data_IF_293024063939
#
_entry.id   IF_293024063939
#
_cell.length_a   1.000
_cell.length_b   1.000
_cell.length_c   1.000
_cell.angle_alpha   90.00
_cell.angle_beta   90.00
_cell.angle_gamma   90.00
#
_symmetry.space_group_name_H-M   'P 1'
#
loop_
_entity.id
_entity.type
_entity.pdbx_description
1 polymer ?
#
# COMPACT_ATOMS: atom_id res chain seq x y z
N UNK A 1 -53.18 41.47 -30.07
CA UNK A 1 -52.02 40.92 -29.23
C UNK A 1 -50.51 41.02 -29.66
N UNK A 2 -50.11 41.82 -29.60
CA UNK A 2 -48.26 42.02 -30.19
C UNK A 2 -47.75 41.66 -29.29
N UNK A 3 -47.13 40.39 -30.04
CA UNK A 3 -45.62 39.80 -29.96
C UNK A 3 -44.52 40.62 -30.25
N UNK A 4 -43.72 40.72 -28.69
CA UNK A 4 -42.58 41.40 -28.90
C UNK A 4 -41.24 40.28 -28.89
N UNK A 5 -41.10 40.05 -30.23
CA UNK A 5 -39.77 39.19 -30.25
C UNK A 5 -38.38 40.14 -29.58
N UNK A 6 -37.83 39.90 -28.00
CA UNK A 6 -36.53 40.52 -27.67
C UNK A 6 -35.45 40.09 -29.06
N UNK A 7 -35.13 41.06 -29.74
CA UNK A 7 -33.80 40.90 -30.00
C UNK A 7 -33.11 40.26 -29.31
N UNK A 8 -32.63 38.64 -29.63
CA UNK A 8 -31.33 38.26 -29.25
C UNK A 8 -29.96 38.90 -29.58
N UNK A 9 -29.17 39.34 -28.66
CA UNK A 9 -27.72 39.65 -29.15
C UNK A 9 -26.95 38.64 -29.65
N UNK A 10 -26.67 38.68 -30.57
CA UNK A 10 -25.40 37.41 -31.70
C UNK A 10 -24.11 38.00 -30.85
N UNK A 11 -23.15 36.77 -30.19
CA UNK A 11 -22.22 36.74 -29.69
C UNK A 11 -21.10 37.06 -31.23
N UNK A 12 -20.18 37.98 -30.52
CA UNK A 12 -19.44 38.24 -31.80
C UNK A 12 -18.12 37.68 -31.91
N UNK A 13 -17.37 37.75 -33.31
CA UNK A 13 -16.42 36.35 -33.48
C UNK A 13 -15.32 36.46 -32.65
N UNK A 14 -15.19 37.58 -32.05
CA UNK A 14 -13.86 37.78 -30.77
C UNK A 14 -14.03 37.07 -29.66
N UNK A 15 -15.52 37.14 -29.29
CA UNK A 15 -15.85 36.76 -27.60
C UNK A 15 -16.14 35.05 -27.97
N UNK A 16 -16.58 34.62 -29.06
CA UNK A 16 -16.17 32.92 -29.53
C UNK A 16 -14.97 32.40 -29.41
N UNK A 17 -14.60 33.10 -30.13
CA UNK A 17 -12.29 32.57 -30.03
C UNK A 17 -11.54 32.88 -28.55
N UNK A 18 -12.58 33.98 -27.96
CA UNK A 18 -11.90 34.20 -26.24
C UNK A 18 -12.28 33.05 -25.62
N UNK A 19 -13.63 32.69 -26.18
CA UNK A 19 -14.67 31.39 -25.03
C UNK A 19 -14.02 30.01 -25.06
N UNK A 20 -13.75 29.94 -26.33
CA UNK A 20 -12.54 28.33 -26.70
C UNK A 20 -11.41 28.93 -26.57
N UNK A 21 -10.85 29.81 -26.49
CA UNK A 21 -8.91 29.95 -26.18
C UNK A 21 -9.26 29.39 -24.43
N UNK A 22 -10.14 30.01 -23.70
CA UNK A 22 -10.40 29.84 -22.14
C UNK A 22 -10.96 27.88 -22.13
N UNK A 23 -11.71 28.10 -22.68
CA UNK A 23 -12.27 26.51 -22.56
C UNK A 23 -11.44 25.51 -22.69
N UNK A 24 -10.23 25.79 -23.71
CA UNK A 24 -9.42 24.48 -23.93
C UNK A 24 -8.05 24.86 -22.91
N UNK A 25 -8.04 25.80 -22.55
CA UNK A 25 -6.66 26.42 -21.64
C UNK A 25 -7.49 25.24 -20.25
N UNK A 26 -8.86 25.31 -19.57
CA UNK A 26 -9.75 24.94 -18.78
C UNK A 26 -9.55 23.70 -18.99
N UNK A 27 -10.00 22.88 -20.25
CA UNK A 27 -9.55 21.35 -20.37
C UNK A 27 -8.27 20.67 -20.09
N UNK A 28 -7.02 21.38 -20.68
CA UNK A 28 -5.86 21.09 -20.25
C UNK A 28 -5.84 21.09 -19.30
N UNK A 29 -5.98 22.30 -18.11
CA UNK A 29 -5.84 22.29 -16.89
C UNK A 29 -6.21 20.97 -16.22
N UNK A 30 -7.90 20.71 -16.21
CA UNK A 30 -8.32 19.13 -15.48
C UNK A 30 -7.98 18.25 -16.14
N UNK A 31 -7.23 17.91 -17.49
CA UNK A 31 -6.59 16.76 -17.73
C UNK A 31 -4.93 16.73 -17.61
N UNK A 32 -4.85 17.65 -16.94
CA UNK A 32 -3.18 17.75 -16.37
C UNK A 32 -3.58 17.25 -15.01
N UNK A 33 -4.42 17.58 -14.13
CA UNK A 33 -4.64 17.06 -12.70
C UNK A 33 -5.20 16.21 -12.68
N UNK A 34 -6.13 15.46 -13.11
CA UNK A 34 -6.42 14.31 -13.22
C UNK A 34 -5.67 12.96 -13.20
N UNK A 35 -4.77 13.14 -13.45
CA UNK A 35 -3.19 12.16 -13.52
C UNK A 35 -2.87 11.99 -11.71
N UNK A 36 -2.24 12.90 -11.42
CA UNK A 36 -1.94 13.30 -9.88
C UNK A 36 -3.14 13.28 -9.25
N UNK A 37 -3.93 13.45 -9.57
CA UNK A 37 -4.88 13.82 -8.15
C UNK A 37 -5.74 12.22 -7.88
N UNK A 38 -5.73 11.02 -9.31
CA UNK A 38 -6.44 9.75 -9.35
C UNK A 38 -5.14 9.11 -8.72
N UNK A 39 -3.96 9.38 -9.03
CA UNK A 39 -2.71 8.60 -8.14
C UNK A 39 -3.02 8.85 -6.25
N UNK A 40 -3.13 10.01 -6.29
CA UNK A 40 -3.40 10.63 -5.16
C UNK A 40 -4.65 9.60 -4.40
N UNK A 41 -5.54 9.61 -4.69
CA UNK A 41 -7.07 8.66 -4.22
C UNK A 41 -6.29 6.92 -4.17
N UNK A 42 -5.98 6.65 -5.31
CA UNK A 42 -5.70 5.13 -4.81
C UNK A 42 -4.11 4.77 -4.17
N UNK A 43 -3.43 5.77 -3.45
CA UNK A 43 -2.34 5.42 -2.42
C UNK A 43 -2.80 5.43 -1.43
N UNK A 44 -4.02 6.72 -0.82
CA UNK A 44 -4.98 6.86 0.34
C UNK A 44 -5.71 5.63 0.60
N UNK A 45 -6.28 4.79 -0.41
CA UNK A 45 -7.28 3.45 -0.72
C UNK A 45 -6.25 2.66 -0.26
N UNK A 46 -5.28 2.23 -1.10
CA UNK A 46 -4.21 1.51 -0.48
C UNK A 46 -3.41 1.03 0.62
N UNK A 47 -3.55 2.44 1.13
CA UNK A 47 -2.98 2.76 2.73
C UNK A 47 -4.35 2.32 3.33
N UNK A 48 -5.35 2.65 3.50
CA UNK A 48 -6.41 2.48 3.85
C UNK A 48 -6.63 0.61 4.14
N UNK A 49 -6.47 0.13 3.15
CA UNK A 49 -6.34 -1.61 2.68
C UNK A 49 -5.57 -2.32 3.48
N UNK A 50 -4.21 -1.44 3.88
CA UNK A 50 -3.03 -2.08 4.29
C UNK A 50 -3.23 -2.38 5.78
N UNK A 51 -3.84 -0.99 6.08
CA UNK A 51 -4.28 -0.79 7.62
C UNK A 51 -5.48 -1.94 7.65
N UNK A 52 -6.52 -2.49 7.28
CA UNK A 52 -7.57 -3.15 7.17
C UNK A 52 -6.44 -4.99 7.17
N UNK A 53 -5.59 -4.83 6.49
CA UNK A 53 -5.04 -5.99 6.24
C UNK A 53 -4.28 -6.34 7.82
N UNK A 54 -3.72 -5.16 8.40
CA UNK A 54 -3.12 -5.12 9.89
C UNK A 54 -3.99 -5.32 10.91
N UNK A 55 -5.32 -5.13 10.63
CA UNK A 55 -5.95 -5.08 11.42
C UNK A 55 -6.50 -6.10 11.80
N UNK A 56 -7.03 -7.10 10.85
CA UNK A 56 -7.30 -8.62 10.12
C UNK A 56 -6.27 -9.26 10.80
N UNK A 57 -4.62 -9.40 10.91
CA UNK A 57 -3.69 -10.04 11.33
C UNK A 57 -3.80 -10.34 12.76
N UNK A 58 -3.71 -8.87 13.42
CA UNK A 58 -4.00 -8.55 14.70
C UNK A 58 -5.49 -9.73 15.33
N UNK A 59 -6.50 -9.44 14.76
CA UNK A 59 -7.59 -9.71 15.02
C UNK A 59 -7.56 -11.30 15.08
N UNK A 60 -6.63 -11.84 13.90
CA UNK A 60 -6.35 -13.61 13.95
C UNK A 60 -5.60 -14.07 15.04
N UNK A 61 -4.45 -13.26 15.40
CA UNK A 61 -3.61 -13.16 16.82
C UNK A 61 -4.24 -13.04 18.03
N UNK A 62 -5.37 -12.18 17.88
CA UNK A 62 -5.91 -12.27 19.41
C UNK A 62 -7.16 -13.50 19.64
N UNK A 63 -7.26 -14.10 18.17
CA UNK A 63 -8.26 -15.15 18.69
C UNK A 63 -7.37 -16.55 18.87
N UNK A 64 -6.32 -16.23 18.45
CA UNK A 64 -5.20 -17.42 19.09
C UNK A 64 -5.07 -17.35 21.25
N UNK A 65 -4.52 -18.51 21.63
CA UNK A 65 -4.55 -18.75 23.27
C UNK A 65 -3.26 -17.99 23.63
N UNK A 66 -3.41 -16.10 22.90
CA UNK A 66 -2.62 -15.65 23.57
C UNK A 66 -3.12 -14.76 24.96
N UNK A 67 -2.77 -14.41 26.20
CA UNK A 67 -3.03 -13.44 27.43
C UNK A 67 -3.99 -12.32 27.03
N UNK A 68 -3.05 -11.31 26.12
CA UNK A 68 -2.57 -9.92 25.82
C UNK A 68 -2.17 -9.69 24.25
N UNK A 69 -2.74 -8.99 23.28
CA UNK A 69 -1.83 -8.65 22.17
C UNK A 69 -2.22 -6.92 22.17
N UNK A 70 -0.67 -6.43 22.28
CA UNK A 70 -0.60 -5.14 22.44
C UNK A 70 0.08 -4.46 19.91
N UNK A 71 -0.51 -3.77 19.87
CA UNK A 71 0.07 -3.17 18.79
C UNK A 71 -0.14 -1.40 18.92
N UNK A 72 0.86 -1.08 18.28
CA UNK A 72 1.50 0.89 18.55
C UNK A 72 1.53 0.87 16.74
N UNK A 73 1.56 1.98 15.85
CA UNK A 73 1.79 2.00 14.54
C UNK A 73 3.45 2.37 14.32
N UNK A 74 4.35 2.28 13.75
CA UNK A 74 6.04 2.72 13.68
C UNK A 74 6.16 3.40 12.80
N UNK A 75 7.18 4.70 13.04
CA UNK A 75 8.21 4.59 11.33
C UNK A 75 8.73 3.60 11.36
N UNK A 76 8.97 4.31 10.14
CA UNK A 76 10.10 3.44 9.65
C UNK A 76 12.07 3.88 9.82
N UNK A 77 12.03 4.69 10.69
CA UNK A 77 13.56 5.03 11.27
C UNK A 77 13.18 4.36 12.41
N UNK A 78 12.35 4.33 13.48
CA UNK A 78 11.97 3.15 14.58
C UNK A 78 12.11 1.63 14.28
N UNK A 79 11.59 1.07 12.73
CA UNK A 79 11.41 -0.05 12.18
C UNK A 79 13.47 -0.36 11.81
N UNK A 80 13.57 0.69 11.26
CA UNK A 80 15.28 -0.20 10.66
C UNK A 80 16.05 0.20 12.14
N UNK A 81 16.08 0.90 13.06
CA UNK A 81 17.06 0.73 14.16
C UNK A 81 16.59 -0.77 15.08
N UNK A 82 15.47 -1.42 14.73
CA UNK A 82 15.18 -2.80 15.42
C UNK A 82 16.06 -3.53 14.49
N UNK A 83 16.31 -3.21 13.32
CA UNK A 83 17.22 -4.21 12.08
C UNK A 83 18.39 -4.14 12.23
N UNK A 84 19.25 -5.19 13.26
CA UNK A 84 20.86 -4.68 13.58
C UNK A 84 21.41 -5.38 11.84
N UNK A 85 21.24 -5.19 10.85
CA UNK A 85 21.59 -5.90 9.65
C UNK A 85 20.77 -6.42 8.45
N UNK A 86 19.89 -5.31 7.66
CA UNK A 86 19.15 -6.08 6.49
C UNK A 86 19.11 -5.22 5.57
N UNK A 87 20.52 -5.10 4.51
CA UNK A 87 20.10 -4.30 3.27
C UNK A 87 21.38 -5.67 2.71
N UNK A 88 20.86 -6.27 2.54
CA UNK A 88 21.19 -7.12 0.67
C UNK A 88 20.16 -6.86 0.03
N UNK A 89 20.04 -6.12 -1.12
CA UNK A 89 18.93 -5.91 -2.08
C UNK A 89 18.81 -7.38 -2.83
N UNK A 90 18.87 -8.50 -2.72
CA UNK A 90 19.17 -10.05 -2.72
C UNK A 90 17.82 -10.86 -2.24
N UNK A 91 16.97 -9.84 -1.84
CA UNK A 91 15.82 -10.51 -1.24
C UNK A 91 14.92 -10.96 -1.88
N UNK A 92 14.33 -12.24 -2.56
CA UNK A 92 12.74 -12.33 -3.28
C UNK A 92 11.70 -12.47 -2.22
N UNK A 93 10.67 -11.63 -2.24
CA UNK A 93 9.46 -12.12 -1.06
C UNK A 93 8.57 -13.43 -1.56
N UNK A 94 8.94 -13.67 -2.72
CA UNK A 94 8.05 -14.66 -3.36
C UNK A 94 8.79 -16.39 -2.80
N UNK A 95 9.65 -16.27 -2.43
CA UNK A 95 10.60 -17.47 -2.19
C UNK A 95 10.71 -16.93 -0.61
N UNK A 96 10.69 -15.84 -0.27
CA UNK A 96 10.42 -16.47 1.91
C UNK A 96 9.13 -17.08 2.25
N UNK A 97 9.40 -18.67 2.77
CA UNK A 97 8.01 -18.86 3.26
C UNK A 97 7.33 -18.29 4.64
N UNK A 98 8.23 -17.38 5.07
CA UNK A 98 7.65 -16.10 6.36
C UNK A 98 7.02 -15.13 5.77
N UNK A 99 6.81 -14.89 4.29
CA UNK A 99 6.00 -13.80 3.71
C UNK A 99 4.66 -14.37 3.47
N UNK A 100 3.52 -14.01 3.47
CA UNK A 100 2.36 -13.52 3.80
C UNK A 100 1.91 -12.90 2.50
N UNK A 101 0.75 -12.66 1.45
CA UNK A 101 0.07 -11.95 0.34
C UNK A 101 -0.70 -12.35 1.01
N UNK A 102 -1.51 -10.77 0.50
CA UNK A 102 -2.90 -10.15 0.71
C UNK A 102 -3.62 -9.92 -0.74
N UNK A 103 -4.66 -10.06 -0.77
CA UNK A 103 -5.50 -9.44 -2.29
C UNK A 103 -5.20 -8.07 -2.24
N UNK A 104 -5.58 -7.91 -3.22
CA UNK A 104 -6.17 -5.88 -3.72
C UNK A 104 -6.68 -5.30 -3.09
N UNK A 105 -7.77 -5.90 -2.65
CA UNK A 105 -9.01 -5.62 -1.47
C UNK A 105 -8.40 -5.73 0.08
N UNK A 106 -7.09 -6.94 0.45
CA UNK A 106 -6.73 -6.79 1.46
C UNK A 106 -7.95 -8.16 2.24
N UNK A 107 -8.38 -8.84 0.98
CA UNK A 107 -9.65 -9.54 1.09
C UNK A 107 -9.14 -11.00 2.04
N UNK A 108 -8.60 -11.82 1.34
CA UNK A 108 -8.01 -12.95 1.23
C UNK A 108 -6.24 -12.71 1.69
N UNK A 109 -5.68 -13.84 2.64
CA UNK A 109 -4.42 -13.74 2.95
C UNK A 109 -4.09 -15.42 2.35
N UNK A 110 -2.65 -15.20 2.33
CA UNK A 110 -2.46 -16.39 1.71
C UNK A 110 -0.23 -16.35 1.38
N UNK A 111 0.04 -17.63 1.63
CA UNK A 111 1.28 -18.11 0.91
C UNK A 111 1.56 -17.91 -0.28
N UNK A 112 3.41 -17.29 0.18
CA UNK A 112 3.93 -16.92 -1.15
C UNK A 112 4.06 -17.63 -2.02
N UNK A 113 4.03 -19.67 -1.72
CA UNK A 113 3.65 -20.81 -2.94
C UNK A 113 1.84 -20.67 -3.54
N UNK A 114 1.17 -19.65 -3.15
CA UNK A 114 0.23 -19.84 -3.59
C UNK A 114 -0.28 -19.20 -4.86
N UNK A 115 -0.77 -20.11 -6.11
CA UNK A 115 -1.11 -20.19 -7.40
C UNK A 115 -2.00 -18.64 -7.26
N UNK A 116 -2.90 -17.92 -6.64
CA UNK A 116 -3.67 -16.75 -6.47
C UNK A 116 -2.73 -15.60 -7.48
N UNK A 117 -3.49 -15.21 -8.41
CA UNK A 117 -2.40 -14.35 -9.50
C UNK A 117 -2.53 -12.39 -8.90
N UNK A 118 -3.65 -12.38 -7.61
CA UNK A 118 -3.70 -10.86 -7.19
C UNK A 118 -2.43 -10.85 -6.02
N UNK A 119 -1.32 -10.94 -6.23
CA UNK A 119 -0.45 -10.95 -4.88
C UNK A 119 0.17 -9.19 -4.64
N UNK A 120 -1.25 -8.18 -3.87
CA UNK A 120 -1.10 -7.29 -3.82
C UNK A 120 -0.10 -6.53 -2.71
N UNK A 121 -0.47 -7.16 -1.41
CA UNK A 121 0.36 -6.45 -0.58
C UNK A 121 1.15 -7.73 0.31
N UNK A 122 2.42 -7.06 0.59
CA UNK A 122 3.48 -8.36 1.10
C UNK A 122 3.03 -7.85 2.59
N UNK A 123 3.21 -9.07 3.54
CA UNK A 123 2.43 -9.05 5.06
C UNK A 123 4.09 -9.66 5.49
N UNK A 124 4.87 -9.15 6.47
CA UNK A 124 5.81 -10.17 7.53
C UNK A 124 5.71 -9.98 9.13
N UNK A 125 5.93 -10.61 9.54
CA UNK A 125 6.06 -10.56 10.77
C UNK A 125 7.60 -10.75 11.15
N UNK A 126 8.07 -9.42 11.46
CA UNK A 126 9.21 -8.87 11.54
C UNK A 126 9.67 -9.55 13.28
N UNK A 127 10.01 -10.62 13.83
CA UNK A 127 10.72 -10.71 15.50
C UNK A 127 11.44 -9.55 15.58
N UNK A 128 11.68 -8.91 16.77
CA UNK A 128 12.57 -8.10 17.57
C UNK A 128 13.35 -9.14 18.65
N UNK A 129 14.08 -9.42 17.88
CA UNK A 129 15.17 -9.85 18.54
C UNK A 129 16.44 -9.38 20.10
N UNK A 130 15.88 -8.38 19.70
CA UNK A 130 16.94 -7.32 21.11
C UNK A 130 15.94 -7.48 22.16
N UNK A 131 14.88 -7.78 22.20
CA UNK A 131 13.51 -7.49 22.91
C UNK A 131 13.37 -9.28 23.26
N UNK A 132 12.87 -9.79 22.68
CA UNK A 132 12.56 -10.77 22.39
C UNK A 132 13.16 -11.97 21.83
N UNK A 133 14.46 -12.28 22.22
CA UNK A 133 15.59 -13.83 21.34
C UNK A 133 14.71 -14.80 21.47
N UNK A 134 15.23 -15.75 20.12
CA UNK A 134 14.35 -16.50 20.10
C UNK A 134 14.71 -18.19 20.55
N UNK A 135 16.25 -17.73 21.27
CA UNK A 135 16.21 -18.77 22.47
C UNK A 135 15.99 -18.77 23.58
N UNK A 136 14.77 -17.76 24.16
CA UNK A 136 14.27 -17.40 25.12
C UNK A 136 12.54 -17.70 25.26
N UNK A 137 11.98 -17.96 24.05
CA UNK A 137 10.68 -18.23 23.84
C UNK A 137 10.17 -18.94 24.94
N UNK A 138 10.58 -20.24 25.40
CA UNK A 138 10.10 -21.06 26.63
C UNK A 138 9.74 -20.01 27.93
N UNK A 139 10.64 -19.20 28.19
CA UNK A 139 10.44 -18.69 29.45
C UNK A 139 9.89 -17.15 29.20
N UNK A 140 10.23 -16.50 27.84
CA UNK A 140 9.58 -15.20 27.52
C UNK A 140 8.35 -15.17 27.81
N UNK A 141 7.69 -13.92 28.89
CA UNK A 141 6.80 -13.07 29.55
C UNK A 141 6.09 -12.81 27.78
N UNK A 142 7.03 -12.13 26.73
CA UNK A 142 6.52 -11.49 25.86
C UNK A 142 7.32 -11.50 24.69
N UNK A 143 6.68 -12.50 23.69
CA UNK A 143 7.24 -12.42 21.59
C UNK A 143 6.94 -10.52 21.31
N UNK A 144 7.88 -10.18 21.34
CA UNK A 144 8.22 -8.55 20.58
C UNK A 144 7.93 -8.64 19.20
N UNK A 145 7.36 -8.25 18.38
CA UNK A 145 7.62 -8.42 16.74
C UNK A 145 7.25 -7.06 15.75
N UNK A 146 7.31 -6.73 14.69
CA UNK A 146 6.85 -5.83 13.91
C UNK A 146 6.01 -6.15 12.74
N UNK A 147 4.36 -6.05 12.88
CA UNK A 147 4.00 -6.29 11.20
C UNK A 147 4.48 -5.14 10.29
N UNK A 148 4.98 -5.66 9.25
CA UNK A 148 5.26 -5.19 7.92
C UNK A 148 4.59 -5.21 6.85
N UNK A 149 3.61 -4.31 6.51
CA UNK A 149 2.76 -4.42 5.39
C UNK A 149 3.23 -3.83 4.20
N UNK A 150 3.75 -4.12 2.96
CA UNK A 150 4.36 -3.60 1.80
C UNK A 150 3.37 -3.59 0.44
N UNK A 151 3.09 -2.61 -0.34
CA UNK A 151 2.84 -2.50 -1.70
C UNK A 151 3.29 -1.95 -2.89
N UNK A 152 2.81 -1.58 -3.76
CA UNK A 152 2.77 -2.60 -4.52
C UNK A 152 3.30 -3.71 -4.56
N UNK A 153 3.10 -5.18 -4.35
CA UNK A 153 3.92 -6.24 -4.21
C UNK A 153 4.13 -6.83 -6.40
N UNK A 154 2.59 -6.98 -6.63
CA UNK A 154 2.57 -7.47 -7.85
C UNK A 154 1.10 -6.74 -8.51
N UNK A 155 1.64 -6.20 -9.40
CA UNK A 155 0.20 -5.25 -9.93
C UNK A 155 -0.11 -5.41 -11.67
N UNK A 156 -1.55 -5.88 -11.98
CA UNK A 156 -1.64 -6.38 -13.02
C UNK A 156 -1.54 -5.26 -14.24
N UNK A 157 -0.71 -5.32 -15.47
CA UNK A 157 -0.78 -3.71 -15.82
C UNK A 157 -0.76 -4.37 -17.63
N UNK A 158 -1.90 -3.85 -17.93
CA UNK A 158 -2.38 -4.87 -19.63
C UNK A 158 -2.55 -6.14 -19.63
N UNK A 159 -2.70 -6.92 -18.07
CA UNK A 159 -2.79 -8.35 -18.12
C UNK A 159 -1.69 -9.24 -17.74
N UNK A 160 -0.51 -8.34 -17.65
CA UNK A 160 0.73 -9.02 -17.25
C UNK A 160 0.77 -8.40 -15.83
N UNK A 161 1.29 -9.78 -15.02
CA UNK A 161 2.00 -9.61 -14.17
C UNK A 161 3.04 -8.71 -14.02
N UNK A 162 3.17 -7.46 -13.33
CA UNK A 162 4.71 -6.88 -12.69
C UNK A 162 5.00 -6.56 -11.57
N UNK A 163 6.07 -6.65 -11.17
CA UNK A 163 6.72 -6.41 -9.85
C UNK A 163 7.31 -5.66 -9.41
N UNK A 164 6.70 -4.30 -8.94
CA UNK A 164 7.41 -3.05 -8.70
C UNK A 164 8.68 -3.34 -8.25
N UNK A 165 9.72 -2.94 -8.60
CA UNK A 165 11.23 -2.80 -7.99
C UNK A 165 12.12 -4.00 -8.90
N UNK A 166 11.32 -4.84 -9.29
CA UNK A 166 12.37 -5.94 -9.72
C UNK A 166 13.28 -5.47 -10.90
N UNK A 167 14.33 -5.69 -10.74
CA UNK A 167 15.62 -5.59 -12.24
C UNK A 167 15.23 -7.25 -12.70
N UNK A 168 15.76 -7.13 -13.97
CA UNK A 168 16.11 -8.36 -15.10
C UNK A 168 17.03 -9.18 -14.16
N UNK A 169 18.00 -8.84 -13.22
CA UNK A 169 18.94 -9.69 -12.69
C UNK A 169 18.22 -10.24 -11.22
N UNK A 170 16.91 -10.37 -10.93
CA UNK A 170 16.12 -10.37 -9.39
C UNK A 170 16.19 -9.89 -8.51
N UNK A 171 17.57 -8.82 -8.54
CA UNK A 171 17.19 -7.87 -7.80
C UNK A 171 15.79 -7.35 -7.11
N UNK A 172 15.61 -6.34 -6.23
CA UNK A 172 14.35 -6.21 -5.77
C UNK A 172 14.71 -5.05 -5.29
N UNK A 173 13.96 -3.64 -6.01
CA UNK A 173 14.21 -2.31 -5.10
C UNK A 173 12.66 -1.88 -4.79
N UNK A 174 13.07 -2.03 -3.18
CA UNK A 174 12.31 -1.78 -2.32
C UNK A 174 11.78 -0.06 -2.23
N UNK A 175 12.60 1.09 -2.73
CA UNK A 175 12.02 2.03 -2.90
C UNK A 175 10.98 2.65 -3.94
N UNK A 176 10.68 2.06 -4.58
CA UNK A 176 9.44 1.93 -5.50
C UNK A 176 7.56 1.27 -4.72
N UNK A 177 8.04 0.56 -3.12
CA UNK A 177 6.89 0.34 -2.75
C UNK A 177 6.56 1.13 -1.46
N UNK A 178 5.30 1.44 -0.83
CA UNK A 178 5.05 1.84 0.04
C UNK A 178 4.85 0.85 1.33
N UNK A 179 5.32 1.46 2.49
CA UNK A 179 5.43 0.38 3.55
C UNK A 179 4.92 1.04 4.96
N UNK A 180 3.87 -0.29 5.62
CA UNK A 180 3.80 0.35 6.82
C UNK A 180 4.08 -0.34 8.07
N UNK A 181 4.55 0.30 8.87
CA UNK A 181 4.77 -0.90 10.39
C UNK A 181 3.70 -0.72 11.56
N UNK A 182 3.65 -1.78 12.21
CA UNK A 182 3.17 -1.94 13.32
C UNK A 182 4.08 -2.58 14.11
N UNK A 183 4.61 -2.04 15.62
CA UNK A 183 4.95 -2.55 16.48
C UNK A 183 4.05 -3.42 16.87
N UNK A 184 4.09 -4.69 17.54
CA UNK A 184 2.97 -5.78 18.25
C UNK A 184 3.93 -6.73 18.97
N UNK A 185 3.08 -6.74 20.22
CA UNK A 185 3.21 -7.84 21.25
C UNK A 185 2.50 -9.29 21.51
N UNK A 186 2.55 -10.03 22.13
CA UNK A 186 1.65 -10.94 22.64
C UNK A 186 2.68 -11.16 23.52
N UNK A 187 1.51 -11.63 24.62
CA UNK A 187 1.69 -12.33 25.55
C UNK A 187 1.54 -13.60 25.85
N UNK A 188 2.00 -14.77 26.37
CA UNK A 188 1.60 -15.98 26.89
C UNK A 188 0.77 -16.21 28.11
#
# INVERSE_FOLDING_TARGET
MRISIKTARAFSLVEVVVAIGVLAVGVTLVLALTAPLSRSVALSGDSETALRVVSRSLAHLRAQPFQDVRALAKTEAEYRAQLGAEHAGTYDPLLDARVWFASADGGELFQAESGVQDKYFEVQLVRNEALSPPELDEHAAVIAFTIRVRWPTQVSAGGIAVRPGVSSDGYCDHTQKETLFVAACVAR
#
